data_IF_367440094835
#
_entry.id   IF_367440094835
#
_cell.length_a   1.000
_cell.length_b   1.000
_cell.length_c   1.000
_cell.angle_alpha   90.00
_cell.angle_beta   90.00
_cell.angle_gamma   90.00
#
_symmetry.space_group_name_H-M   'P 1'
#
loop_
_entity.id
_entity.type
_entity.pdbx_description
1 polymer ?
#
# COMPACT_ATOMS: atom_id res chain seq x y z
N UNK A 1 -37.73 -22.06 -11.73
CA UNK A 1 -37.18 -20.61 -11.90
C UNK A 1 -35.93 -20.54 -10.87
N UNK A 2 -34.25 -20.29 -11.79
CA UNK A 2 -33.36 -20.31 -10.84
C UNK A 2 -32.97 -18.70 -10.78
N UNK A 3 -32.92 -18.49 -9.39
CA UNK A 3 -32.64 -16.75 -9.18
C UNK A 3 -31.32 -16.74 -8.81
N UNK A 4 -30.20 -16.50 -9.81
CA UNK A 4 -28.91 -16.33 -9.61
C UNK A 4 -28.86 -14.89 -8.42
N UNK A 5 -28.74 -15.03 -7.36
CA UNK A 5 -28.04 -13.95 -6.76
C UNK A 5 -26.68 -13.78 -6.71
N UNK A 6 -26.31 -13.20 -7.32
CA UNK A 6 -24.55 -12.61 -7.79
C UNK A 6 -24.78 -11.45 -6.90
N UNK A 7 -24.70 -11.82 -5.22
CA UNK A 7 -23.77 -11.16 -4.30
C UNK A 7 -22.85 -10.79 -4.41
N UNK A 8 -22.30 -9.93 -4.84
CA UNK A 8 -20.68 -9.53 -5.13
C UNK A 8 -19.98 -9.12 -4.05
N UNK A 9 -18.99 -10.40 -4.20
CA UNK A 9 -17.98 -10.37 -2.66
C UNK A 9 -17.38 -9.19 -2.56
N UNK A 10 -17.63 -8.05 -2.21
CA UNK A 10 -17.64 -7.15 -1.31
C UNK A 10 -16.21 -7.89 -0.48
N UNK A 11 -15.34 -7.58 -0.79
CA UNK A 11 -14.03 -8.57 0.24
C UNK A 11 -13.91 -8.23 0.94
N UNK A 12 -14.29 -8.64 2.50
CA UNK A 12 -13.85 -8.16 3.51
C UNK A 12 -12.34 -7.55 3.34
N UNK A 13 -12.02 -6.28 4.12
CA UNK A 13 -10.85 -5.66 4.10
C UNK A 13 -9.93 -6.75 4.72
N UNK A 14 -8.81 -7.75 3.89
CA UNK A 14 -8.11 -8.57 4.74
C UNK A 14 -7.27 -8.06 5.83
N UNK A 15 -6.68 -8.77 6.43
CA UNK A 15 -6.61 -8.09 7.85
C UNK A 15 -4.85 -7.61 7.81
N UNK A 16 -4.94 -6.40 8.48
CA UNK A 16 -3.85 -5.17 8.70
C UNK A 16 -2.61 -6.36 8.39
N UNK A 17 -2.37 -6.16 7.14
CA UNK A 17 -0.52 -6.44 7.43
C UNK A 17 0.01 -5.48 7.33
N UNK A 18 1.32 -5.97 8.04
CA UNK A 18 2.55 -5.13 8.18
C UNK A 18 3.01 -4.59 6.95
N UNK A 19 2.55 -4.88 5.41
CA UNK A 19 2.76 -4.42 4.22
C UNK A 19 1.94 -2.98 4.28
N UNK A 20 0.44 -2.98 4.47
CA UNK A 20 -0.43 -1.50 4.70
C UNK A 20 0.59 -0.35 4.84
N UNK A 21 1.12 -0.37 5.19
CA UNK A 21 1.56 0.84 5.98
C UNK A 21 3.12 1.30 5.17
N UNK A 22 3.49 0.00 4.58
CA UNK A 22 4.61 0.31 3.57
C UNK A 22 4.73 1.71 2.62
N UNK A 23 5.52 1.44 1.78
CA UNK A 23 5.37 3.01 0.83
C UNK A 23 4.88 2.35 -0.47
N UNK A 24 3.94 2.98 -0.48
CA UNK A 24 2.45 3.29 -1.77
C UNK A 24 1.75 1.94 -1.70
N UNK A 25 1.65 1.42 -0.41
CA UNK A 25 0.61 0.78 0.44
C UNK A 25 -0.82 1.40 0.33
N UNK A 26 -2.22 1.04 0.67
CA UNK A 26 -3.19 1.30 0.63
C UNK A 26 -3.20 2.28 1.69
N UNK A 27 -2.95 2.25 2.96
CA UNK A 27 -3.07 2.56 4.23
C UNK A 27 -2.48 3.64 4.10
N UNK A 28 -0.77 3.47 3.73
CA UNK A 28 0.05 4.49 3.69
C UNK A 28 -0.66 5.47 2.74
N UNK A 29 -0.78 5.49 1.42
CA UNK A 29 -1.88 6.33 0.40
C UNK A 29 -3.10 7.08 0.90
N UNK A 30 -3.85 6.36 1.91
CA UNK A 30 -4.69 6.73 2.74
C UNK A 30 -4.42 7.92 3.82
N UNK A 31 -3.47 7.43 4.31
CA UNK A 31 -2.67 8.48 4.84
C UNK A 31 -1.90 10.01 5.02
N UNK A 32 -1.50 10.33 2.94
CA UNK A 32 -1.08 10.93 2.63
C UNK A 32 0.66 10.99 1.94
N UNK A 33 0.98 9.30 2.07
CA UNK A 33 1.85 8.93 1.09
C UNK A 33 1.94 9.07 -0.25
N UNK A 34 3.61 9.49 -0.35
CA UNK A 34 3.80 10.43 -2.11
C UNK A 34 4.05 8.99 -2.76
N UNK A 35 4.71 8.28 -1.86
CA UNK A 35 5.32 7.14 -2.65
C UNK A 35 4.60 6.11 -3.72
N UNK A 36 5.52 6.21 -5.19
CA UNK A 36 4.62 4.84 -6.08
C UNK A 36 4.31 3.69 -5.70
N UNK A 37 2.94 3.46 -5.65
CA UNK A 37 2.68 2.47 -5.86
C UNK A 37 2.85 1.34 -6.77
N UNK A 38 3.15 1.52 -7.59
CA UNK A 38 3.52 0.63 -8.76
C UNK A 38 5.42 0.41 -8.18
N UNK A 39 5.81 1.62 -8.34
CA UNK A 39 7.09 1.23 -7.95
C UNK A 39 7.92 0.88 -6.18
N UNK A 40 6.70 0.46 -5.88
CA UNK A 40 7.11 -0.09 -4.97
C UNK A 40 6.43 -1.55 -4.30
N UNK A 41 5.67 -1.90 -5.39
CA UNK A 41 4.81 -3.33 -5.48
C UNK A 41 5.78 -4.62 -4.91
N UNK A 42 7.10 -4.18 -5.77
CA UNK A 42 8.21 -5.71 -5.22
C UNK A 42 8.72 -5.47 -3.96
N UNK A 43 9.07 -4.42 -3.45
CA UNK A 43 9.30 -3.77 -2.22
C UNK A 43 8.10 -4.89 -1.09
N UNK A 44 7.16 -3.95 -1.18
CA UNK A 44 5.72 -4.51 -0.80
C UNK A 44 5.50 -6.26 -0.79
N UNK A 45 5.91 -7.49 -2.02
CA UNK A 45 5.82 -8.61 -1.79
C UNK A 45 6.99 -9.01 -1.36
N UNK A 46 8.26 -8.37 -0.51
CA UNK A 46 9.69 -9.14 -0.06
C UNK A 46 10.12 -9.74 -1.13
N UNK A 47 10.71 -8.83 -2.46
CA UNK A 47 11.06 -9.41 -3.37
C UNK A 47 12.34 -8.40 -3.70
N UNK A 48 12.06 -7.08 -2.91
CA UNK A 48 13.35 -6.08 -2.71
C UNK A 48 13.32 -5.37 -1.43
N UNK A 49 14.07 -5.35 -0.69
CA UNK A 49 14.84 -5.01 0.63
C UNK A 49 14.14 -3.38 0.76
N UNK A 50 14.60 -3.04 -0.66
CA UNK A 50 15.07 -1.23 -0.48
C UNK A 50 13.65 -0.47 -1.32
N UNK A 51 13.05 0.37 -0.27
CA UNK A 51 11.50 0.53 -1.02
C UNK A 51 12.06 1.99 -1.63
N UNK A 52 11.11 2.31 -2.98
CA UNK A 52 11.30 3.51 -3.63
C UNK A 52 11.05 4.78 -3.14
N UNK A 53 11.45 5.38 -2.13
CA UNK A 53 10.71 6.70 -1.65
C UNK A 53 10.85 7.76 -2.48
N UNK A 54 9.49 8.59 -2.79
CA UNK A 54 9.48 10.12 -2.75
C UNK A 54 9.92 10.65 -2.00
N UNK A 55 11.38 11.88 -2.59
CA UNK A 55 11.86 12.32 -1.25
C UNK A 55 10.75 13.40 -0.70
N UNK A 56 9.72 13.70 -1.31
CA UNK A 56 8.82 14.38 -0.93
C UNK A 56 7.95 14.62 0.17
N UNK A 57 8.02 12.65 0.14
CA UNK A 57 7.06 12.10 1.13
C UNK A 57 6.75 11.97 2.73
N UNK A 58 5.94 12.70 3.09
CA UNK A 58 6.12 12.80 4.33
C UNK A 58 6.41 12.56 5.63
N UNK A 59 6.04 10.85 5.08
CA UNK A 59 5.32 9.90 5.84
C UNK A 59 6.97 8.70 5.95
N UNK A 60 7.25 8.49 4.64
CA UNK A 60 8.55 7.96 4.36
C UNK A 60 9.87 8.34 4.23
N UNK A 61 9.96 9.54 3.26
CA UNK A 61 11.29 10.37 3.35
C UNK A 61 11.71 10.64 4.70
N UNK A 62 13.27 10.35 4.97
CA UNK A 62 13.96 11.20 6.47
C UNK A 62 13.49 12.52 6.20
N UNK A 63 13.04 13.64 7.30
CA UNK A 63 13.35 14.70 7.66
C UNK A 63 14.62 15.08 7.43
N UNK A 64 15.05 15.66 6.33
CA UNK A 64 16.07 16.39 5.54
C UNK A 64 17.62 16.17 6.53
N UNK A 65 18.39 15.14 6.37
CA UNK A 65 19.39 14.50 6.48
C UNK A 65 19.69 15.29 8.22
N UNK A 66 20.27 14.52 9.38
CA UNK A 66 21.00 14.29 10.30
C UNK A 66 22.34 13.89 9.51
#
# INVERSE_FOLDING_TARGET
MIEATSDGEAERPKPDGPDDLAPGGPRAKARGCLCSVLANAAYRSGTVEDPCIDPRCPMHAAPDGA
#
